data_IF_035363868800
#
_entry.id   IF_035363868800
#
_cell.length_a   1.000
_cell.length_b   1.000
_cell.length_c   1.000
_cell.angle_alpha   90.00
_cell.angle_beta   90.00
_cell.angle_gamma   90.00
#
_symmetry.space_group_name_H-M   'P 1'
#
loop_
_entity.id
_entity.type
_entity.pdbx_description
1 polymer ?
#
# COMPACT_ATOMS: atom_id res chain seq x y z
N UNK A 1 -3.93 5.55 -3.76
CA UNK A 1 -5.07 5.51 -2.79
C UNK A 1 -4.53 4.32 -1.36
N UNK A 2 -5.31 4.94 -0.54
CA UNK A 2 -4.61 4.06 0.45
C UNK A 2 -5.77 3.37 1.56
N UNK A 3 -6.01 2.32 1.86
CA UNK A 3 -7.07 1.61 1.78
C UNK A 3 -6.44 0.66 3.38
N UNK A 4 -7.12 1.06 4.40
CA UNK A 4 -6.88 -0.10 5.73
C UNK A 4 -8.01 -0.25 6.14
N UNK A 5 -8.09 -1.80 5.76
CA UNK A 5 -9.93 -2.12 5.90
C UNK A 5 -9.65 -3.92 6.96
N UNK A 6 -10.73 -3.91 7.52
CA UNK A 6 -10.76 -5.03 8.15
C UNK A 6 -11.38 -6.20 6.85
N UNK A 7 -11.63 -5.85 5.91
CA UNK A 7 -12.28 -6.69 4.69
C UNK A 7 -10.90 -7.08 3.48
N UNK A 8 -9.76 -6.80 3.60
CA UNK A 8 -8.92 -6.91 2.66
C UNK A 8 -8.89 -7.77 1.05
N UNK A 9 -9.67 -8.95 1.21
CA UNK A 9 -10.04 -9.66 0.60
C UNK A 9 -11.15 -9.13 -0.32
N UNK A 10 -11.63 -8.44 -0.04
CA UNK A 10 -13.24 -8.04 -0.34
C UNK A 10 -12.29 -6.54 -1.27
N UNK A 11 -11.81 -6.00 -0.80
CA UNK A 11 -11.16 -4.69 -1.57
C UNK A 11 -10.55 -4.72 -2.24
N UNK A 12 -9.49 -6.53 -2.56
CA UNK A 12 -8.66 -6.29 -3.52
C UNK A 12 -9.13 -7.09 -4.53
N UNK A 13 -10.28 -7.93 -4.35
CA UNK A 13 -11.48 -8.03 -5.28
C UNK A 13 -12.10 -7.08 -6.34
N UNK A 14 -12.17 -6.15 -5.37
CA UNK A 14 -13.15 -4.68 -5.78
C UNK A 14 -12.18 -4.09 -7.01
N UNK A 15 -11.37 -4.10 -6.43
CA UNK A 15 -10.08 -3.37 -7.47
C UNK A 15 -9.41 -4.35 -8.31
N UNK A 16 -9.31 -5.44 -8.79
CA UNK A 16 -9.09 -6.61 -9.41
C UNK A 16 -10.29 -6.49 -10.57
N UNK A 17 -11.84 -6.33 -10.46
CA UNK A 17 -12.85 -6.14 -11.07
C UNK A 17 -12.47 -4.68 -12.03
N UNK A 18 -12.51 -3.79 -11.13
CA UNK A 18 -12.66 -2.50 -11.74
C UNK A 18 -11.27 -2.25 -12.81
N UNK A 19 -10.42 -2.79 -13.00
CA UNK A 19 -9.18 -2.77 -13.61
C UNK A 19 -8.88 -4.01 -14.37
N UNK A 20 -9.78 -5.01 -14.42
CA UNK A 20 -9.30 -6.70 -15.00
C UNK A 20 -8.60 -6.91 -14.52
N UNK A 21 -7.87 -6.75 -13.50
CA UNK A 21 -6.28 -7.52 -13.17
C UNK A 21 -6.80 -9.00 -12.85
N UNK A 22 -5.80 -9.74 -12.56
CA UNK A 22 -5.47 -10.90 -11.93
C UNK A 22 -4.85 -11.07 -10.91
N UNK A 23 -5.16 -10.86 -9.55
CA UNK A 23 -4.44 -10.99 -7.94
C UNK A 23 -4.40 -12.50 -7.66
N UNK A 24 -3.11 -12.62 -7.21
CA UNK A 24 -3.21 -13.69 -6.49
C UNK A 24 -3.27 -13.46 -5.39
N UNK A 25 -4.60 -14.38 -4.44
CA UNK A 25 -5.01 -14.56 -2.98
C UNK A 25 -4.22 -15.96 -2.30
N UNK A 26 -3.15 -15.76 -1.25
CA UNK A 26 -2.64 -16.60 -0.64
C UNK A 26 -3.11 -16.53 0.75
N UNK A 27 -4.26 -16.00 1.09
CA UNK A 27 -4.98 -15.95 2.37
C UNK A 27 -4.39 -14.88 3.24
N UNK A 28 -2.99 -15.15 3.06
CA UNK A 28 -2.06 -14.22 4.17
C UNK A 28 -1.49 -13.45 4.34
N UNK A 29 -1.81 -12.29 3.16
CA UNK A 29 -1.46 -10.68 3.46
C UNK A 29 -1.85 -10.18 4.43
N UNK A 30 -0.76 -9.10 5.07
CA UNK A 30 -0.74 -8.31 5.79
C UNK A 30 -1.09 -6.56 5.09
N UNK A 31 -0.35 -6.74 3.87
CA UNK A 31 -1.10 -5.67 3.35
C UNK A 31 -0.93 -6.04 2.09
N UNK A 32 -1.22 -5.00 0.84
CA UNK A 32 -0.54 -5.48 -0.43
C UNK A 32 -0.48 -4.24 -1.47
N UNK A 33 0.25 -4.03 -2.21
CA UNK A 33 0.24 -2.62 -3.33
C UNK A 33 0.00 -3.38 -4.75
N UNK A 34 -0.91 -2.72 -5.37
CA UNK A 34 -1.01 -3.39 -6.26
C UNK A 34 -1.05 -2.14 -7.30
N UNK A 35 -0.28 -1.90 -8.66
CA UNK A 35 -0.24 -0.83 -10.00
C UNK A 35 -0.52 -1.49 -10.77
N UNK A 36 -2.03 -0.50 -11.45
CA UNK A 36 -2.15 -0.73 -13.07
C UNK A 36 -2.14 -0.63 -13.94
N UNK A 37 -2.04 -0.34 -14.98
CA UNK A 37 -1.79 0.09 -16.34
C UNK A 37 -2.03 1.41 -16.52
N UNK A 38 -2.97 1.60 -15.53
CA UNK A 38 -3.34 3.20 -15.79
C UNK A 38 -2.35 4.29 -14.90
N UNK A 39 -1.75 3.90 -14.43
CA UNK A 39 -0.43 4.58 -13.77
C UNK A 39 -0.99 4.32 -12.20
N UNK A 40 -2.37 4.30 -11.83
CA UNK A 40 -2.58 4.26 -10.48
C UNK A 40 -2.11 3.42 -9.92
N UNK A 41 -1.84 3.86 -8.20
CA UNK A 41 -1.54 2.32 -7.23
C UNK A 41 -2.80 2.53 -6.34
N UNK A 42 -2.58 1.09 -5.22
CA UNK A 42 -3.17 0.87 -4.24
C UNK A 42 -2.28 0.40 -3.29
N UNK A 43 -2.48 0.81 -2.40
CA UNK A 43 -2.19 0.12 -1.41
C UNK A 43 -2.91 -0.15 -0.34
N UNK A 44 -3.07 -1.26 0.08
CA UNK A 44 -3.87 -1.91 1.29
C UNK A 44 -3.64 -2.78 2.29
N UNK A 45 -3.84 -2.33 3.77
CA UNK A 45 -3.26 -3.08 4.74
C UNK A 45 -4.27 -3.40 5.49
N UNK A 46 -4.39 -4.79 5.63
CA UNK A 46 -5.64 -5.30 6.82
C UNK A 46 -5.49 -4.50 8.21
N UNK A 47 -6.52 -3.81 8.67
CA UNK A 47 -6.39 -3.50 10.05
C UNK A 47 -5.80 -4.39 11.25
N UNK A 48 -5.97 -5.84 11.11
CA UNK A 48 -5.72 -6.24 12.35
C UNK A 48 -4.11 -6.48 12.04
N UNK A 49 -3.61 -6.18 11.30
CA UNK A 49 -1.68 -6.44 11.07
C UNK A 49 -1.39 -4.83 10.72
N UNK A 50 -2.14 -4.02 11.31
CA UNK A 50 -1.78 -2.40 11.29
C UNK A 50 -0.70 -2.23 12.58
N UNK A 51 0.82 -2.35 11.93
CA UNK A 51 1.53 -1.86 13.21
C UNK A 51 2.62 -0.95 12.02
N UNK A 52 3.78 -0.49 13.00
CA UNK A 52 4.54 0.23 11.99
C UNK A 52 5.82 -0.98 11.32
N UNK A 53 5.86 -1.64 11.57
CA UNK A 53 6.52 -2.80 10.78
C UNK A 53 5.97 -3.32 9.51
N UNK A 54 4.58 -3.26 9.60
CA UNK A 54 3.88 -3.65 8.09
C UNK A 54 3.03 -2.48 7.41
N UNK A 55 3.32 -1.32 7.87
CA UNK A 55 3.83 -0.50 7.18
C UNK A 55 4.84 0.14 6.81
N UNK A 56 5.78 0.32 7.38
CA UNK A 56 7.19 -0.02 6.72
C UNK A 56 7.21 -0.85 5.50
N UNK A 57 7.40 -2.06 5.83
CA UNK A 57 6.90 -3.13 4.71
C UNK A 57 6.19 -2.76 3.65
N UNK A 58 5.14 -1.94 3.88
CA UNK A 58 4.67 -2.11 2.76
C UNK A 58 4.53 -0.52 1.77
N UNK A 59 5.27 0.03 2.35
CA UNK A 59 5.92 1.34 2.00
C UNK A 59 7.18 0.95 0.97
N UNK A 60 7.63 0.11 1.55
CA UNK A 60 8.97 -0.02 0.62
C UNK A 60 8.88 -0.58 -0.64
N UNK A 61 7.55 -1.86 -0.74
CA UNK A 61 6.91 -2.09 -1.64
C UNK A 61 6.53 -1.31 -2.83
N UNK A 62 5.51 0.43 -2.26
CA UNK A 62 5.02 0.91 -2.87
C UNK A 62 6.18 1.72 -3.52
N UNK A 63 7.75 1.59 -2.86
CA UNK A 63 8.70 2.50 -3.72
C UNK A 63 8.91 1.88 -4.40
N UNK A 64 9.81 0.88 -4.48
CA UNK A 64 9.95 -0.09 -5.79
C UNK A 64 9.34 -0.35 -6.70
N UNK A 65 8.15 -0.73 -6.71
CA UNK A 65 6.57 -0.62 -7.46
C UNK A 65 6.75 0.32 -8.03
N UNK A 66 6.62 2.04 -7.82
CA UNK A 66 6.46 2.86 -8.83
C UNK A 66 7.64 2.82 -9.06
N UNK A 67 9.03 3.47 -8.43
CA UNK A 67 10.53 3.59 -9.00
C UNK A 67 10.80 3.01 -10.15
N UNK A 68 10.47 1.66 -10.18
CA UNK A 68 10.36 0.60 -10.84
C UNK A 68 9.81 0.88 -12.54
N UNK A 69 8.51 0.83 -12.04
CA UNK A 69 7.37 1.14 -13.14
C UNK A 69 7.78 2.64 -14.26
N UNK A 70 8.37 3.57 -13.58
CA UNK A 70 8.58 4.46 -13.73
C UNK A 70 10.27 4.80 -13.98
N UNK A 71 10.86 3.95 -14.36
CA UNK A 71 12.21 3.76 -14.38
C UNK A 71 13.41 4.55 -13.88
N UNK A 72 12.55 5.32 -12.27
CA UNK A 72 12.87 6.19 -11.75
C UNK A 72 14.33 5.51 -10.68
N UNK A 73 15.63 5.40 -10.75
CA UNK A 73 16.90 5.20 -9.92
C UNK A 73 17.39 6.07 -9.24
N UNK A 74 17.35 7.32 -9.37
CA UNK A 74 17.27 8.21 -8.43
C UNK A 74 17.09 8.09 -7.30
N UNK A 75 18.42 7.95 -5.93
CA UNK A 75 18.02 7.82 -4.61
C UNK A 75 17.51 8.94 -3.80
N UNK A 76 17.64 10.13 -4.29
CA UNK A 76 16.94 11.43 -3.42
C UNK A 76 15.41 11.30 -4.36
N UNK A 77 14.82 10.71 -5.30
CA UNK A 77 13.74 10.55 -5.61
C UNK A 77 13.12 10.02 -4.88
N UNK A 78 13.99 8.65 -4.65
CA UNK A 78 13.25 7.31 -3.78
C UNK A 78 12.75 7.85 -2.33
N UNK A 79 13.60 8.83 -1.97
CA UNK A 79 13.69 9.11 -0.45
C UNK A 79 12.21 9.83 -0.79
N UNK A 80 12.17 10.94 -0.93
CA UNK A 80 11.23 11.74 -1.30
C UNK A 80 9.65 11.04 -1.51
N UNK A 81 9.49 10.02 -2.04
CA UNK A 81 8.73 9.42 -2.73
C UNK A 81 8.02 8.56 -1.24
N UNK A 82 9.06 8.15 -0.61
CA UNK A 82 9.10 7.29 0.25
C UNK A 82 8.54 8.04 1.64
N UNK A 83 9.13 9.30 1.96
CA UNK A 83 8.33 10.13 2.50
C UNK A 83 6.56 11.02 2.53
N UNK A 84 6.61 10.48 0.88
CA UNK A 84 5.32 11.10 0.89
C UNK A 84 4.26 9.95 0.96
N UNK A 85 4.64 9.08 0.76
CA UNK A 85 3.77 8.10 0.92
C UNK A 85 3.33 7.75 2.49
N UNK A 86 4.61 7.65 3.11
CA UNK A 86 4.80 7.59 4.53
C UNK A 86 3.38 8.78 5.09
N UNK A 87 4.35 10.22 5.31
CA UNK A 87 3.24 10.90 5.45
C UNK A 87 1.53 10.65 4.97
N UNK A 88 1.29 10.37 4.31
CA UNK A 88 -0.39 10.44 3.83
C UNK A 88 -0.92 9.42 4.05
N UNK A 89 -0.11 8.08 4.69
CA UNK A 89 -0.76 7.19 5.16
C UNK A 89 -0.95 7.65 7.02
N UNK A 90 -0.01 8.06 7.42
CA UNK A 90 -0.03 8.29 8.87
C UNK A 90 -1.08 9.22 9.04
N UNK A 91 -1.20 10.51 7.84
CA UNK A 91 -2.69 11.05 7.92
C UNK A 91 -3.77 10.66 8.01
N UNK A 92 -3.88 9.35 6.96
CA UNK A 92 -4.77 8.69 7.29
C UNK A 92 -5.31 7.45 8.33
N UNK A 93 -4.11 7.73 9.00
CA UNK A 93 -4.41 7.33 10.53
C UNK A 93 -4.74 7.86 11.49
N UNK A 94 -4.57 8.59 11.50
CA UNK A 94 -4.96 10.12 12.23
C UNK A 94 -6.27 10.10 11.89
N UNK A 95 -6.44 10.83 10.90
CA UNK A 95 -7.97 10.93 10.85
C UNK A 95 -9.19 9.88 11.22
N UNK A 96 -8.66 9.00 10.67
CA UNK A 96 -9.51 7.71 10.51
C UNK A 96 -9.60 7.25 12.15
N UNK A 97 -8.30 7.84 13.24
CA UNK A 97 -8.55 7.49 14.85
C UNK A 97 -7.64 5.72 14.53
N UNK A 98 -7.05 5.47 13.72
CA UNK A 98 -6.55 3.93 13.91
C UNK A 98 -5.38 3.85 14.98
N UNK A 99 -5.38 2.62 15.56
CA UNK A 99 -4.30 2.51 16.70
C UNK A 99 -3.26 1.86 15.36
N UNK A 100 -2.43 2.12 15.90
CA UNK A 100 -0.92 1.35 15.06
C UNK A 100 -0.24 0.65 16.24
N UNK A 101 -0.17 -0.89 15.98
CA UNK A 101 0.63 -1.51 16.79
C UNK A 101 2.23 -1.15 16.85
N UNK A 102 2.99 -1.64 17.66
CA UNK A 102 4.28 -1.58 17.98
C UNK A 102 4.64 -3.28 17.15
N UNK A 103 5.80 -3.41 16.57
CA UNK A 103 6.01 -4.48 15.92
C UNK A 103 6.06 -4.27 14.26
#
# INVERSE_FOLDING_TARGET
MFIITDQLKKEKNKISKKHTLELIDDGEDEGVFILTDMTKYYLLIDIKYLSHNTIAHEIYHSVVGITEDRGVTDEEAQSWLCGHITGKIYKFIEKKNLQVKHG
#
